data_IF_273710991368
#
_entry.id   IF_273710991368
#
_cell.length_a   1.000
_cell.length_b   1.000
_cell.length_c   1.000
_cell.angle_alpha   90.00
_cell.angle_beta   90.00
_cell.angle_gamma   90.00
#
_symmetry.space_group_name_H-M   'P 1'
#
loop_
_entity.id
_entity.type
_entity.pdbx_description
1 polymer ?
#
# COMPACT_ATOMS: atom_id res chain seq x y z
N UNK A 1 -7.96 -50.22 -33.37
CA UNK A 1 -8.55 -49.02 -33.62
C UNK A 1 -10.10 -48.90 -33.56
N UNK A 2 -10.84 -48.60 -32.59
CA UNK A 2 -12.20 -49.03 -32.45
C UNK A 2 -12.94 -47.60 -33.58
N UNK A 3 -14.09 -47.88 -34.48
CA UNK A 3 -14.56 -46.92 -35.18
C UNK A 3 -14.96 -45.21 -34.55
N UNK A 4 -15.29 -45.24 -32.96
CA UNK A 4 -15.23 -44.22 -32.14
C UNK A 4 -13.94 -43.30 -31.95
N UNK A 5 -13.25 -43.71 -32.19
CA UNK A 5 -11.80 -43.11 -31.75
C UNK A 5 -11.23 -42.22 -33.25
N UNK A 6 -12.15 -42.85 -34.78
CA UNK A 6 -11.53 -41.88 -35.98
C UNK A 6 -12.98 -40.91 -35.26
N UNK A 7 -13.97 -40.56 -35.26
CA UNK A 7 -14.81 -39.68 -35.12
C UNK A 7 -14.46 -38.92 -34.35
N UNK A 8 -13.94 -38.78 -33.40
CA UNK A 8 -13.27 -37.64 -32.11
C UNK A 8 -12.02 -37.41 -33.01
N UNK A 9 -11.20 -38.01 -33.64
CA UNK A 9 -10.10 -37.23 -33.67
C UNK A 9 -10.51 -36.50 -35.39
N UNK A 10 -11.34 -36.58 -36.23
CA UNK A 10 -11.81 -35.96 -37.27
C UNK A 10 -12.62 -34.36 -36.62
N UNK A 11 -13.34 -34.33 -35.84
CA UNK A 11 -14.04 -33.46 -35.09
C UNK A 11 -12.57 -32.41 -34.86
N UNK A 12 -11.72 -33.03 -34.46
CA UNK A 12 -10.79 -32.12 -33.20
C UNK A 12 -9.93 -31.18 -34.74
N UNK A 13 -9.47 -31.94 -35.33
CA UNK A 13 -8.55 -31.19 -37.04
C UNK A 13 -9.51 -30.71 -37.08
N UNK A 14 -11.34 -30.71 -37.84
CA UNK A 14 -11.82 -29.79 -38.21
C UNK A 14 -11.83 -28.59 -37.58
N UNK A 15 -12.39 -28.52 -35.85
CA UNK A 15 -12.68 -27.05 -35.16
C UNK A 15 -10.61 -26.36 -35.43
N UNK A 16 -9.98 -26.92 -35.05
CA UNK A 16 -8.75 -26.15 -35.29
C UNK A 16 -7.99 -25.98 -36.62
N UNK A 17 -9.15 -26.66 -37.76
CA UNK A 17 -8.66 -25.85 -38.92
C UNK A 17 -9.19 -24.21 -39.16
N UNK A 18 -10.12 -24.46 -38.81
CA UNK A 18 -11.67 -23.10 -38.83
C UNK A 18 -10.71 -22.35 -37.75
N UNK A 19 -10.23 -22.63 -36.40
CA UNK A 19 -10.44 -21.82 -35.62
C UNK A 19 -8.62 -21.21 -35.45
N UNK A 20 -8.00 -21.44 -36.38
CA UNK A 20 -6.38 -21.40 -36.89
C UNK A 20 -6.29 -20.45 -37.82
N UNK A 21 -7.10 -20.21 -38.70
CA UNK A 21 -6.96 -18.83 -40.03
C UNK A 21 -7.48 -17.82 -39.28
N UNK A 22 -8.78 -18.26 -38.07
CA UNK A 22 -9.52 -17.49 -37.95
C UNK A 22 -8.73 -16.18 -36.55
N UNK A 23 -8.07 -16.64 -36.16
CA UNK A 23 -6.90 -16.22 -35.04
C UNK A 23 -6.09 -15.61 -35.72
N UNK A 24 -5.37 -16.20 -36.79
CA UNK A 24 -3.80 -15.69 -37.37
C UNK A 24 -4.44 -14.37 -38.22
N UNK A 25 -5.71 -14.28 -38.65
CA UNK A 25 -6.35 -13.41 -39.53
C UNK A 25 -6.78 -12.17 -39.25
N UNK A 26 -6.65 -12.34 -37.73
CA UNK A 26 -7.49 -11.15 -37.00
C UNK A 26 -8.97 -10.88 -37.31
N UNK A 27 -9.55 -12.05 -37.83
CA UNK A 27 -11.08 -11.67 -38.09
C UNK A 27 -11.97 -11.65 -36.92
N UNK A 28 -11.08 -12.18 -36.07
CA UNK A 28 -11.95 -11.00 -34.36
C UNK A 28 -10.73 -10.42 -33.70
N UNK A 29 -11.05 -9.01 -34.14
CA UNK A 29 -10.35 -8.28 -33.04
C UNK A 29 -10.69 -8.72 -31.54
N UNK A 30 -9.81 -9.04 -30.72
CA UNK A 30 -9.70 -9.31 -29.32
C UNK A 30 -10.83 -8.30 -28.65
N UNK A 31 -10.40 -6.84 -28.47
CA UNK A 31 -11.51 -6.17 -28.26
C UNK A 31 -12.44 -5.80 -28.17
N UNK A 32 -13.41 -6.18 -29.14
CA UNK A 32 -14.84 -6.33 -29.43
C UNK A 32 -15.22 -7.93 -28.79
N UNK A 33 -14.62 -9.39 -28.13
CA UNK A 33 -14.73 -10.33 -27.56
C UNK A 33 -14.77 -9.69 -26.16
N UNK A 34 -13.91 -8.88 -26.09
CA UNK A 34 -13.62 -8.30 -24.38
C UNK A 34 -15.25 -7.23 -24.57
N UNK A 35 -15.44 -6.72 -25.18
CA UNK A 35 -17.05 -6.27 -25.05
C UNK A 35 -17.95 -7.10 -25.03
N UNK A 36 -18.76 -7.84 -26.17
CA UNK A 36 -19.18 -8.98 -26.25
C UNK A 36 -19.60 -9.24 -24.98
N UNK A 37 -18.38 -10.31 -24.06
CA UNK A 37 -18.60 -11.11 -22.63
C UNK A 37 -18.82 -9.96 -22.00
N UNK A 38 -18.70 -8.76 -21.83
CA UNK A 38 -19.00 -7.89 -20.63
C UNK A 38 -20.46 -7.38 -20.73
N UNK A 39 -20.73 -7.48 -22.24
CA UNK A 39 -22.61 -7.17 -22.61
C UNK A 39 -23.34 -8.63 -22.05
N UNK A 40 -22.75 -9.77 -22.24
CA UNK A 40 -23.62 -10.85 -21.93
C UNK A 40 -23.64 -11.54 -20.87
N UNK A 41 -21.83 -11.12 -19.93
CA UNK A 41 -21.77 -11.02 -18.56
C UNK A 41 -21.27 -10.33 -17.93
N UNK A 42 -22.24 -9.48 -17.83
CA UNK A 42 -22.18 -8.02 -16.83
C UNK A 42 -21.90 -8.56 -15.19
N UNK A 43 -21.07 -8.12 -15.02
CA UNK A 43 -20.25 -8.39 -13.55
C UNK A 43 -21.21 -8.68 -12.83
N UNK A 44 -21.87 -9.42 -11.93
CA UNK A 44 -22.51 -9.70 -10.75
C UNK A 44 -22.28 -7.89 -9.87
N UNK A 45 -23.44 -7.10 -9.58
CA UNK A 45 -23.39 -6.07 -9.17
C UNK A 45 -23.14 -7.08 -7.19
N UNK A 46 -21.99 -7.30 -7.06
CA UNK A 46 -21.31 -7.72 -5.69
C UNK A 46 -21.72 -6.32 -4.63
N UNK A 47 -22.53 -6.20 -3.62
CA UNK A 47 -22.62 -5.71 -2.74
C UNK A 47 -21.20 -5.23 -2.65
N UNK A 48 -20.93 -4.15 -2.42
CA UNK A 48 -18.89 -3.99 -2.01
C UNK A 48 -18.86 -4.40 -0.92
N UNK A 49 -17.65 -5.31 -0.99
CA UNK A 49 -17.01 -5.65 0.00
C UNK A 49 -16.76 -4.79 1.06
N UNK A 50 -17.54 -5.04 2.14
CA UNK A 50 -17.21 -4.04 3.65
C UNK A 50 -15.25 -3.93 3.52
N UNK A 51 -15.21 -2.59 3.35
CA UNK A 51 -13.70 -1.93 3.28
C UNK A 51 -12.89 -2.57 4.31
N UNK A 52 -11.98 -3.22 3.64
CA UNK A 52 -10.93 -3.93 5.00
C UNK A 52 -10.58 -2.77 6.24
N UNK A 53 -10.75 -1.35 5.87
CA UNK A 53 -10.74 -0.57 6.26
C UNK A 53 -11.66 -0.45 7.58
N UNK A 54 -13.01 -0.44 7.41
CA UNK A 54 -14.02 -0.33 8.12
C UNK A 54 -14.08 -1.37 9.10
N UNK A 55 -14.00 -2.76 8.60
CA UNK A 55 -13.68 -3.88 9.23
C UNK A 55 -12.80 -3.66 10.48
N UNK A 56 -12.06 -2.83 10.09
CA UNK A 56 -10.56 -2.57 11.20
C UNK A 56 -11.21 -1.66 12.37
N UNK A 57 -12.50 -0.96 12.22
CA UNK A 57 -12.44 -0.07 13.07
C UNK A 57 -12.90 1.78 12.42
N UNK A 58 -12.00 2.18 11.41
CA UNK A 58 -11.72 2.70 10.43
C UNK A 58 -13.11 3.68 10.47
N UNK A 59 -13.25 5.21 11.37
CA UNK A 59 -14.12 5.75 11.15
C UNK A 59 -13.35 7.23 10.08
N UNK A 60 -14.67 7.40 9.19
CA UNK A 60 -14.25 8.51 7.87
C UNK A 60 -14.50 9.66 8.98
N UNK A 61 -12.98 10.53 9.07
CA UNK A 61 -12.92 12.02 9.43
C UNK A 61 -11.48 12.58 9.91
N UNK A 62 -10.62 11.38 10.08
CA UNK A 62 -9.21 11.85 10.28
C UNK A 62 -8.34 11.37 9.74
N UNK A 63 -7.49 11.93 8.55
CA UNK A 63 -6.62 11.15 7.62
C UNK A 63 -5.12 10.45 8.69
N UNK A 64 -6.01 10.87 9.63
CA UNK A 64 -4.73 10.39 10.43
C UNK A 64 -4.77 9.27 11.79
N UNK A 65 -4.48 8.08 12.25
CA UNK A 65 -4.76 7.62 13.25
C UNK A 65 -3.44 6.99 14.01
N UNK A 66 -3.56 7.02 15.31
CA UNK A 66 -2.07 6.40 16.12
C UNK A 66 -2.93 4.90 16.43
N UNK A 67 -1.83 3.95 15.77
CA UNK A 67 -2.61 2.61 16.71
C UNK A 67 -0.96 1.39 16.95
N UNK A 68 -1.11 0.93 17.99
CA UNK A 68 0.05 0.12 18.38
C UNK A 68 0.59 -0.84 16.91
N UNK A 69 1.70 -0.61 16.65
CA UNK A 69 2.48 -1.54 16.21
C UNK A 69 2.43 -2.89 16.24
N UNK A 70 1.96 -3.98 15.49
CA UNK A 70 2.11 -5.15 15.58
C UNK A 70 2.47 -6.28 14.22
N UNK A 71 3.06 -6.82 14.10
CA UNK A 71 3.45 -7.62 12.89
C UNK A 71 1.84 -8.04 11.90
N UNK A 72 1.71 -7.26 10.64
CA UNK A 72 0.75 -7.15 10.21
C UNK A 72 -0.07 -6.22 10.30
N UNK A 73 0.01 -5.21 11.31
CA UNK A 73 -0.29 -3.76 11.20
C UNK A 73 -0.81 -2.82 9.94
N UNK A 74 -1.46 -2.71 9.82
CA UNK A 74 -1.57 -1.75 8.22
C UNK A 74 -0.60 -0.37 8.77
N UNK A 75 0.23 0.11 7.79
CA UNK A 75 1.25 1.27 7.95
C UNK A 75 0.51 2.85 7.21
N UNK A 76 -0.29 2.61 6.65
CA UNK A 76 -0.55 3.86 6.02
C UNK A 76 -2.00 3.66 6.63
N UNK A 77 -2.69 5.53 6.31
CA UNK A 77 -4.10 5.24 6.98
C UNK A 77 -5.13 5.03 5.49
N UNK A 78 -4.58 4.87 4.74
CA UNK A 78 -5.73 4.64 3.44
C UNK A 78 -4.95 3.29 2.51
N UNK A 79 -4.24 2.35 3.12
CA UNK A 79 -3.96 1.30 2.03
C UNK A 79 -3.08 0.63 3.12
N UNK A 80 -3.76 -1.19 2.98
CA UNK A 80 -3.62 -2.12 3.52
C UNK A 80 -2.22 -2.43 3.72
N UNK A 81 -1.43 -1.51 3.60
CA UNK A 81 0.32 -2.20 3.15
C UNK A 81 0.99 -2.84 4.54
N UNK A 82 1.65 -3.29 5.06
CA UNK A 82 2.28 -3.60 6.32
C UNK A 82 3.74 -4.08 6.06
N UNK A 83 4.07 -4.60 6.88
CA UNK A 83 5.62 -5.15 7.19
C UNK A 83 5.52 -6.63 7.45
N UNK A 84 6.09 -7.42 5.98
CA UNK A 84 5.84 -8.49 5.91
C UNK A 84 7.39 -9.16 6.69
N UNK A 85 8.58 -8.78 7.57
CA UNK A 85 9.25 -9.22 8.33
C UNK A 85 9.06 -9.26 9.68
N UNK A 86 8.52 -8.35 10.47
CA UNK A 86 7.79 -7.90 12.06
C UNK A 86 9.31 -8.04 12.79
N UNK A 87 10.05 -7.45 12.43
CA UNK A 87 11.28 -7.09 13.68
C UNK A 87 10.74 -7.07 14.72
N UNK A 88 10.59 -7.59 16.11
CA UNK A 88 10.49 -7.56 17.40
C UNK A 88 10.49 -6.08 18.17
N UNK A 89 11.85 -5.67 17.56
CA UNK A 89 12.25 -4.48 18.16
C UNK A 89 11.01 -3.38 17.55
N UNK A 90 10.22 -3.39 16.60
CA UNK A 90 9.17 -2.45 16.54
C UNK A 90 7.79 -3.14 17.11
N UNK A 91 8.07 -4.18 17.54
CA UNK A 91 6.51 -4.35 18.49
C UNK A 91 6.27 -3.65 19.54
N UNK A 92 4.72 -3.05 19.82
CA UNK A 92 4.75 -2.53 21.04
C UNK A 92 4.69 -0.77 20.72
N UNK A 93 5.33 -0.43 19.63
CA UNK A 93 5.46 0.74 19.03
C UNK A 93 4.24 1.85 18.56
N UNK A 94 4.25 2.88 18.67
CA UNK A 94 2.94 3.76 17.87
C UNK A 94 3.17 3.60 16.46
N UNK A 95 2.10 3.41 15.86
CA UNK A 95 2.24 3.83 14.35
C UNK A 95 1.08 4.96 13.67
N UNK A 96 1.87 6.06 13.55
CA UNK A 96 0.96 7.40 12.84
C UNK A 96 0.86 6.99 11.53
N UNK A 97 -0.31 6.46 11.39
CA UNK A 97 -1.15 5.60 10.16
C UNK A 97 -1.17 7.39 8.88
N UNK A 98 -0.67 7.50 8.41
CA UNK A 98 -0.67 8.36 7.28
C UNK A 98 -1.12 8.51 5.72
N UNK A 99 -1.93 8.93 4.88
CA UNK A 99 -2.32 8.22 3.83
C UNK A 99 -0.55 8.17 2.75
N UNK A 100 -0.40 7.40 1.86
CA UNK A 100 0.70 6.79 1.22
C UNK A 100 0.86 8.25 0.73
N UNK A 101 0.58 9.18 0.24
CA UNK A 101 0.82 10.19 -0.60
C UNK A 101 0.11 11.54 0.25
N UNK A 102 0.77 11.30 0.62
CA UNK A 102 0.67 12.71 1.74
C UNK A 102 1.85 13.62 0.95
N UNK A 103 1.28 15.14 0.47
CA UNK A 103 2.41 16.43 0.54
C UNK A 103 3.13 17.07 1.32
N UNK A 104 1.69 17.41 2.22
CA UNK A 104 2.13 18.12 3.26
C UNK A 104 2.62 17.93 4.60
N UNK A 105 3.99 18.36 4.92
CA UNK A 105 4.39 18.22 6.47
C UNK A 105 3.27 18.41 7.97
N UNK A 106 3.11 17.38 8.44
CA UNK A 106 2.66 17.02 9.82
C UNK A 106 3.18 17.57 10.75
N UNK A 107 2.27 18.47 11.63
CA UNK A 107 2.76 19.10 12.90
C UNK A 107 2.64 18.41 14.07
N UNK A 108 3.14 17.48 15.09
CA UNK A 108 3.34 16.64 16.29
C UNK A 108 3.77 17.73 17.33
N UNK A 109 2.67 17.81 18.40
CA UNK A 109 2.83 17.88 19.58
C UNK A 109 3.08 16.83 20.68
N UNK A 110 4.19 16.59 20.97
CA UNK A 110 5.18 15.77 22.50
C UNK A 110 4.94 16.58 23.67
N UNK A 111 4.27 15.69 24.54
CA UNK A 111 4.32 15.97 26.11
C UNK A 111 5.66 15.60 26.32
N UNK A 112 6.31 14.94 26.06
CA UNK A 112 7.83 14.23 26.53
C UNK A 112 8.77 14.12 25.13
N UNK A 113 10.13 13.56 25.48
CA UNK A 113 11.27 13.13 24.75
C UNK A 113 10.34 11.51 23.67
N UNK A 114 10.48 11.88 22.59
CA UNK A 114 10.07 10.33 21.87
C UNK A 114 11.54 10.14 20.58
N UNK A 115 11.70 8.91 20.20
CA UNK A 115 12.32 8.52 19.48
C UNK A 115 11.43 8.27 18.38
N UNK A 116 12.01 8.65 16.72
CA UNK A 116 10.61 8.23 16.32
C UNK A 116 11.31 7.32 14.65
N UNK A 117 10.81 6.61 14.19
CA UNK A 117 11.89 5.80 13.39
C UNK A 117 10.76 6.13 11.79
N UNK A 118 11.50 6.05 10.83
CA UNK A 118 11.10 6.58 9.33
C UNK A 118 11.55 5.38 8.79
N UNK A 119 10.20 4.74 8.09
CA UNK A 119 10.86 3.26 7.12
C UNK A 119 10.91 3.90 5.46
N UNK A 120 11.87 3.70 4.61
CA UNK A 120 12.12 4.44 3.43
C UNK A 120 12.42 3.42 2.26
N UNK A 121 11.87 4.07 1.24
CA UNK A 121 12.16 3.22 0.17
C UNK A 121 13.55 3.83 -0.60
N UNK A 122 14.08 2.97 -2.01
CA UNK A 122 15.05 3.34 -2.78
C UNK A 122 14.60 3.64 -3.54
N UNK A 123 13.17 4.03 -4.09
CA UNK A 123 12.68 4.64 -4.96
C UNK A 123 12.28 6.21 -4.87
N UNK A 124 12.50 6.60 -3.61
CA UNK A 124 11.76 8.19 -3.30
C UNK A 124 13.65 9.14 -3.24
N UNK A 125 13.45 10.40 -3.33
CA UNK A 125 14.91 11.30 -2.93
C UNK A 125 14.91 11.01 -0.90
N UNK A 126 15.27 10.94 -0.56
CA UNK A 126 15.77 10.45 1.04
C UNK A 126 16.54 11.80 1.66
N UNK A 127 17.08 12.51 0.46
CA UNK A 127 17.85 13.51 1.05
C UNK A 127 17.81 14.04 2.20
N UNK A 128 16.12 14.69 2.51
CA UNK A 128 15.58 15.00 3.88
C UNK A 128 15.71 14.51 4.83
N UNK A 129 16.56 12.82 4.67
CA UNK A 129 16.61 12.11 6.27
C UNK A 129 18.16 12.25 5.97
N UNK A 130 18.84 12.88 5.64
CA UNK A 130 20.52 12.88 5.59
C UNK A 130 21.07 12.82 7.09
N UNK A 131 20.54 13.34 8.07
CA UNK A 131 21.35 13.82 9.54
C UNK A 131 20.56 12.88 10.28
N UNK A 132 19.53 11.83 9.73
CA UNK A 132 18.76 10.79 10.41
C UNK A 132 20.01 9.59 10.47
N UNK A 133 20.22 8.85 11.48
CA UNK A 133 20.62 7.63 11.98
C UNK A 133 19.97 6.34 11.48
N UNK A 134 21.36 5.78 10.67
CA UNK A 134 20.33 4.40 9.92
C UNK A 134 20.90 3.20 11.13
N UNK A 135 19.49 2.65 10.74
CA UNK A 135 19.56 1.29 11.68
C UNK A 135 19.54 0.16 11.44
N UNK A 136 19.93 -1.26 11.80
CA UNK A 136 19.61 -2.08 11.63
C UNK A 136 18.20 -2.56 11.20
N UNK A 137 17.38 -3.04 12.05
CA UNK A 137 16.02 -3.06 12.04
C UNK A 137 15.43 -3.32 10.81
N UNK A 138 15.61 -4.90 10.56
CA UNK A 138 14.97 -5.15 8.93
C UNK A 138 13.15 -5.37 8.69
N UNK A 139 12.86 -4.76 7.89
CA UNK A 139 11.55 -4.50 7.31
C UNK A 139 11.59 -4.74 5.97
N UNK A 140 10.12 -4.98 5.43
CA UNK A 140 10.02 -5.12 3.97
C UNK A 140 8.13 -4.87 4.31
N UNK A 141 8.14 -3.62 3.71
CA UNK A 141 6.49 -3.37 3.42
C UNK A 141 6.02 -3.31 1.41
N UNK A 142 6.30 -3.96 1.09
CA UNK A 142 5.89 -4.04 -0.44
C UNK A 142 4.16 -3.17 -0.50
N UNK A 143 4.16 -1.94 -1.21
CA UNK A 143 3.67 -1.31 -1.85
C UNK A 143 3.39 -1.92 -3.70
N UNK A 144 2.17 -1.15 -3.54
CA UNK A 144 2.15 -1.09 -5.45
C UNK A 144 3.42 -0.76 -6.19
N UNK A 145 4.11 0.41 -5.87
CA UNK A 145 4.82 0.78 -6.79
C UNK A 145 6.26 1.05 -6.69
N UNK A 146 6.24 0.44 -4.84
CA UNK A 146 7.61 0.20 -4.15
C UNK A 146 7.40 -0.37 -3.15
N UNK A 147 9.18 -0.56 -2.26
CA UNK A 147 8.96 -1.29 -1.47
C UNK A 147 9.87 -0.50 -0.16
N UNK A 148 9.39 -0.27 0.71
CA UNK A 148 10.38 0.35 1.80
C UNK A 148 10.94 -0.77 2.71
N UNK A 149 12.20 -0.46 2.87
CA UNK A 149 13.12 -1.94 3.49
C UNK A 149 14.21 -1.52 4.46
N UNK A 150 14.19 0.27 4.51
CA UNK A 150 15.76 0.83 4.80
C UNK A 150 14.48 1.82 6.15
N UNK A 151 15.15 1.50 7.41
CA UNK A 151 14.77 1.71 8.71
C UNK A 151 15.54 3.24 9.03
N UNK A 152 15.34 4.24 9.48
CA UNK A 152 16.06 5.80 9.96
C UNK A 152 15.21 5.68 11.45
N UNK A 153 16.35 6.84 11.98
CA UNK A 153 15.86 7.19 13.51
C UNK A 153 16.12 8.45 14.02
N UNK A 154 15.66 9.35 14.81
CA UNK A 154 16.18 10.34 15.40
C UNK A 154 15.02 10.51 16.40
N UNK A 155 15.95 10.99 17.69
CA UNK A 155 15.49 10.98 18.80
C UNK A 155 14.98 12.80 18.56
N UNK A 156 13.43 12.84 19.36
CA UNK A 156 12.95 14.39 19.32
C UNK A 156 12.88 14.56 21.18
N UNK A 157 13.23 15.83 21.56
CA UNK A 157 12.84 16.52 22.77
C UNK A 157 11.02 16.89 22.61
N UNK A 158 10.46 17.08 23.89
CA UNK A 158 9.39 17.76 24.30
C UNK A 158 8.77 18.87 23.70
N UNK A 159 7.34 19.17 22.99
CA UNK A 159 7.27 20.37 22.18
C UNK A 159 6.23 19.81 21.22
N UNK A 160 6.67 21.09 20.05
CA UNK A 160 6.05 20.97 18.60
C UNK A 160 7.28 20.53 17.47
N UNK A 161 7.14 19.46 16.82
CA UNK A 161 7.94 19.52 15.80
C UNK A 161 7.17 18.82 14.59
N UNK A 162 7.89 19.56 13.66
CA UNK A 162 7.88 19.40 12.08
C UNK A 162 8.58 18.35 11.05
N UNK A 163 7.05 17.25 10.90
CA UNK A 163 7.57 16.15 9.86
C UNK A 163 7.26 16.46 9.04
N UNK A 164 8.25 16.11 7.69
CA UNK A 164 8.07 16.21 6.44
C UNK A 164 7.72 14.55 6.11
N UNK A 165 6.88 14.38 5.00
CA UNK A 165 6.43 13.26 4.75
C UNK A 165 6.74 12.16 4.53
N UNK A 166 8.74 12.61 3.29
CA UNK A 166 8.97 11.72 2.45
C UNK A 166 8.44 11.87 0.94
N UNK A 167 8.90 11.30 0.07
CA UNK A 167 8.46 11.46 -1.16
C UNK A 167 9.23 11.16 -2.93
N UNK A 168 9.37 11.20 -3.83
CA UNK A 168 7.47 11.74 -4.28
C UNK A 168 6.87 10.58 -4.20
N UNK A 169 7.59 9.19 -4.22
CA UNK A 169 6.79 8.23 -4.82
C UNK A 169 5.75 7.21 -3.54
N UNK A 170 5.86 7.65 -2.65
CA UNK A 170 5.56 7.06 -1.44
C UNK A 170 5.90 8.05 -0.22
N UNK A 171 5.34 8.35 0.85
CA UNK A 171 5.26 9.02 2.08
C UNK A 171 5.99 7.85 2.91
N UNK A 172 6.69 8.20 3.25
CA UNK A 172 7.81 7.02 5.05
C UNK A 172 7.14 7.03 5.85
N UNK A 173 6.58 5.62 6.53
CA UNK A 173 6.18 5.34 7.36
C UNK A 173 6.57 5.98 8.62
N UNK A 174 5.71 5.99 9.61
CA UNK A 174 5.88 7.06 11.08
C UNK A 174 5.71 5.89 12.24
N UNK A 175 6.76 5.33 12.67
CA UNK A 175 7.20 4.79 13.99
C UNK A 175 7.28 5.51 14.79
N UNK A 176 6.91 5.57 15.79
CA UNK A 176 7.67 6.55 17.44
C UNK A 176 6.74 5.53 18.70
N UNK A 177 8.61 5.42 19.48
CA UNK A 177 8.77 5.19 20.53
C UNK A 177 7.96 6.19 21.83
N UNK A 178 6.79 5.94 22.20
CA UNK A 178 6.88 6.76 23.03
C UNK A 178 6.24 6.05 24.72
N UNK A 179 7.55 6.03 25.38
CA UNK A 179 7.45 5.18 26.30
C UNK A 179 6.31 5.19 27.42
N UNK A 180 5.59 6.89 27.34
CA UNK A 180 4.69 7.49 28.37
C UNK A 180 4.35 8.55 27.80
N UNK A 181 4.50 8.54 26.20
CA UNK A 181 3.94 10.13 26.23
C UNK A 181 3.13 9.95 25.43
N UNK A 182 1.58 11.15 25.65
CA UNK A 182 0.87 11.69 25.09
C UNK A 182 1.35 12.19 23.43
N UNK A 183 1.04 12.19 22.55
CA UNK A 183 1.23 12.32 21.34
C UNK A 183 -0.63 13.14 20.95
N UNK A 184 0.13 14.03 20.39
CA UNK A 184 -1.05 14.73 19.33
C UNK A 184 -0.89 15.40 18.49
N UNK A 185 -1.64 14.72 17.57
CA UNK A 185 -1.60 15.74 15.97
C UNK A 185 -2.32 17.00 15.37
N UNK A 186 -1.17 18.09 15.48
CA UNK A 186 -1.93 19.38 15.49
C UNK A 186 -2.53 20.34 14.01
N UNK A 187 -2.18 19.28 13.10
CA UNK A 187 -2.45 19.46 11.52
C UNK A 187 -1.65 19.12 10.70
N UNK A 188 -2.09 19.11 9.16
CA UNK A 188 -1.61 19.22 8.27
C UNK A 188 -1.49 20.48 7.62
N UNK A 189 -0.40 21.11 7.21
CA UNK A 189 -0.30 22.63 6.65
C UNK A 189 -0.77 22.18 5.20
N UNK A 190 -1.87 21.44 4.25
CA UNK A 190 -2.03 21.63 3.00
C UNK A 190 -2.09 22.51 2.56
N UNK A 191 -1.10 23.17 1.09
CA UNK A 191 -1.42 24.34 0.17
C UNK A 191 -2.79 24.07 -0.07
N UNK A 192 -3.55 25.11 0.55
CA UNK A 192 -4.95 25.39 -0.30
C UNK A 192 -4.67 25.76 -1.88
N UNK A 193 -4.64 24.99 -3.06
CA UNK A 193 -4.96 25.22 -4.34
C UNK A 193 -5.76 26.35 -4.39
N UNK A 194 -5.18 27.91 -5.07
CA UNK A 194 -5.50 28.43 -5.94
C UNK A 194 -5.92 28.12 -7.20
#
# INVERSE_FOLDING_TARGET
>A
MTKRKKVVFCGIILVISIVTPVYINDWFPMPHLQDLCRALFPPAKRPPDPDPLEAAGYKPGSPFTIVSYRAGTPLFSNRGYYDRIGDNRLEGLQVLQIPRHLESSIDLELAGPVKIFRVLTASNDNSIFSDWTTTDIKVKIRGASCTHTTVVSMDFEAGIITLKPGGPMATSPILIDAQSTQILVLKSKGKSAK
#
